data_IF_644309921644
#
_entry.id   IF_644309921644
#
_cell.length_a   1.000
_cell.length_b   1.000
_cell.length_c   1.000
_cell.angle_alpha   90.00
_cell.angle_beta   90.00
_cell.angle_gamma   90.00
#
_symmetry.space_group_name_H-M   'P 1'
#
loop_
_entity.id
_entity.type
_entity.pdbx_description
1 polymer ?
#
# COMPACT_ATOMS: atom_id res chain seq x y z
N UNK A 1 -3.96 -36.17 14.68
CA UNK A 1 -3.45 -35.00 12.97
C UNK A 1 -2.96 -33.95 13.35
N UNK A 2 -1.69 -33.50 12.86
CA UNK A 2 -1.37 -31.82 13.20
C UNK A 2 -2.35 -30.74 12.51
N UNK A 3 -2.49 -30.52 13.88
CA UNK A 3 -3.63 -29.23 13.36
C UNK A 3 -3.13 -28.27 12.27
N UNK A 4 -4.13 -28.42 10.95
CA UNK A 4 -3.24 -27.12 9.67
C UNK A 4 -3.17 -25.65 10.46
N UNK A 5 -2.06 -25.02 9.89
CA UNK A 5 -1.02 -23.99 10.63
C UNK A 5 -2.36 -22.78 9.89
N UNK A 6 -2.38 -21.72 10.45
CA UNK A 6 -3.58 -20.80 10.10
C UNK A 6 -2.66 -19.29 9.46
N UNK A 7 -2.04 -19.54 8.50
CA UNK A 7 -1.80 -18.73 8.26
C UNK A 7 -1.81 -17.19 8.49
N UNK A 8 -1.04 -16.01 8.28
CA UNK A 8 -1.16 -14.59 8.17
C UNK A 8 -0.44 -14.10 6.72
N UNK A 9 -0.90 -13.62 6.14
CA UNK A 9 -0.53 -13.09 5.08
C UNK A 9 -0.83 -12.23 5.02
N UNK A 10 0.36 -11.02 4.24
CA UNK A 10 0.59 -9.57 3.84
C UNK A 10 0.32 -9.47 2.27
N UNK A 11 -0.30 -9.34 1.48
CA UNK A 11 -0.05 -8.82 0.31
C UNK A 11 0.05 -7.43 -0.59
N UNK A 12 1.08 -7.42 -1.03
CA UNK A 12 1.13 -5.98 -1.58
C UNK A 12 0.62 -5.89 -3.20
N UNK A 13 -0.56 -5.13 -3.33
CA UNK A 13 -0.91 -4.40 -4.59
C UNK A 13 0.39 -3.25 -5.45
N UNK A 14 1.58 -3.97 -5.87
CA UNK A 14 2.13 -2.86 -6.47
C UNK A 14 1.96 -1.85 -6.84
N UNK A 15 1.75 -0.38 -6.89
CA UNK A 15 1.13 0.50 -7.66
C UNK A 15 -0.67 1.07 -7.61
N UNK A 16 -0.64 0.37 -6.21
CA UNK A 16 -2.02 0.01 -6.34
C UNK A 16 -2.68 1.62 -5.49
N UNK A 17 -2.75 2.62 -5.80
CA UNK A 17 -3.40 3.76 -4.41
C UNK A 17 -4.69 4.20 -4.91
N UNK A 18 -5.24 4.88 -4.00
CA UNK A 18 -6.72 5.33 -3.96
C UNK A 18 -6.05 7.32 -4.44
N UNK A 19 -7.38 7.04 -5.23
CA UNK A 19 -7.70 8.51 -6.06
C UNK A 19 -9.46 8.99 -6.15
N UNK A 20 -10.12 9.57 -5.87
CA UNK A 20 -11.57 9.73 -6.14
C UNK A 20 -11.88 10.16 -7.33
N UNK A 21 -11.24 10.84 -7.71
CA UNK A 21 -11.56 11.09 -9.58
C UNK A 21 -11.39 10.09 -10.03
N UNK A 22 -12.44 9.55 -11.10
CA UNK A 22 -12.02 7.92 -12.20
C UNK A 22 -11.53 8.25 -13.36
N UNK A 23 -11.67 9.89 -13.78
CA UNK A 23 -10.98 10.05 -15.01
C UNK A 23 -9.37 9.78 -15.17
N UNK A 24 -8.71 8.81 -15.67
CA UNK A 24 -7.67 8.61 -16.07
C UNK A 24 -7.04 7.92 -15.06
N UNK A 25 -8.04 6.99 -14.15
CA UNK A 25 -8.07 6.35 -13.20
C UNK A 25 -8.36 4.68 -12.90
N UNK A 26 -7.41 3.64 -14.40
CA UNK A 26 -7.36 2.74 -14.13
C UNK A 26 -7.86 1.86 -12.89
N UNK A 27 -7.68 2.07 -11.83
CA UNK A 27 -7.95 1.52 -10.44
C UNK A 27 -9.45 1.16 -10.27
N UNK A 28 -9.93 2.49 -10.07
CA UNK A 28 -11.37 2.84 -10.24
C UNK A 28 -11.72 2.32 -11.58
N UNK A 29 -11.70 2.02 -12.36
CA UNK A 29 -12.64 1.99 -13.66
C UNK A 29 -12.35 0.20 -14.33
N UNK A 30 -11.48 -0.34 -13.35
CA UNK A 30 -11.39 -1.88 -13.23
C UNK A 30 -12.72 -2.75 -12.68
N UNK A 31 -12.91 -3.90 -13.85
CA UNK A 31 -13.55 -4.74 -12.25
C UNK A 31 -12.99 -5.60 -11.57
N UNK A 32 -13.14 -5.62 -10.63
CA UNK A 32 -12.24 -5.86 -9.62
C UNK A 32 -13.63 -6.78 -8.33
N UNK A 33 -14.16 -7.74 -8.56
CA UNK A 33 -14.97 -7.85 -8.27
C UNK A 33 -14.65 -8.71 -6.69
N UNK A 34 -13.38 -9.10 -6.65
CA UNK A 34 -12.69 -9.70 -4.69
C UNK A 34 -12.20 -8.39 -4.35
N UNK A 35 -11.65 -7.87 -4.92
CA UNK A 35 -11.18 -6.23 -4.06
C UNK A 35 -12.36 -5.32 -3.48
N UNK A 36 -13.46 -5.36 -4.73
CA UNK A 36 -14.51 -4.51 -3.92
C UNK A 36 -15.42 -5.22 -3.27
N UNK A 37 -15.33 -6.41 -2.87
CA UNK A 37 -15.70 -7.63 -1.94
C UNK A 37 -15.11 -7.49 -0.30
N UNK A 38 -13.96 -7.18 -0.71
CA UNK A 38 -12.76 -7.30 0.52
C UNK A 38 -13.20 -5.83 1.21
N UNK A 39 -13.43 -4.79 0.54
CA UNK A 39 -12.99 -3.79 0.83
C UNK A 39 -14.45 -3.48 1.35
N UNK A 40 -15.67 -3.17 1.01
CA UNK A 40 -17.05 -3.95 1.53
C UNK A 40 -17.11 -4.43 2.80
N UNK A 41 -16.93 -5.42 2.61
CA UNK A 41 -17.14 -6.60 4.07
C UNK A 41 -16.08 -7.06 5.04
N UNK A 42 -14.84 -6.09 5.01
CA UNK A 42 -13.82 -6.29 5.91
C UNK A 42 -13.30 -4.72 6.45
N UNK A 43 -12.91 -4.33 7.47
CA UNK A 43 -12.51 -2.86 8.09
C UNK A 43 -11.33 -2.67 7.41
N UNK A 44 -11.31 -1.40 6.78
CA UNK A 44 -10.01 -1.30 5.83
C UNK A 44 -10.29 0.37 6.33
N UNK A 45 -8.82 0.52 5.80
CA UNK A 45 -8.31 2.53 6.30
C UNK A 45 -7.32 2.94 4.51
N UNK A 46 -6.80 3.94 4.78
CA UNK A 46 -6.02 4.29 4.01
C UNK A 46 -5.00 4.77 4.34
N UNK A 47 -3.71 4.81 4.42
CA UNK A 47 -2.20 5.06 4.72
C UNK A 47 -1.49 6.21 3.92
N UNK A 48 -0.98 7.05 4.43
CA UNK A 48 0.39 7.53 3.59
C UNK A 48 1.28 6.49 3.28
N UNK A 49 1.80 6.30 1.87
CA UNK A 49 2.53 6.18 1.46
C UNK A 49 4.11 6.60 0.60
N UNK A 50 4.07 7.80 0.47
CA UNK A 50 4.88 9.07 0.06
C UNK A 50 5.47 10.29 0.75
N UNK A 51 6.23 11.23 0.53
CA UNK A 51 6.82 12.27 1.55
C UNK A 51 7.14 11.68 3.06
N UNK A 52 7.19 12.41 3.79
CA UNK A 52 7.53 12.68 5.36
C UNK A 52 6.74 11.17 5.57
N UNK A 53 6.17 10.83 5.55
CA UNK A 53 5.13 9.64 5.87
C UNK A 53 6.20 8.35 5.80
N UNK A 54 7.17 8.27 5.04
CA UNK A 54 7.77 6.89 4.97
C UNK A 54 9.25 7.53 4.71
N UNK A 55 9.67 9.07 5.28
CA UNK A 55 11.23 9.24 5.10
C UNK A 55 11.35 10.12 3.80
N UNK A 56 10.80 10.17 2.76
CA UNK A 56 11.30 11.05 1.98
C UNK A 56 10.67 13.02 2.00
N UNK A 57 11.32 13.46 1.00
CA UNK A 57 11.08 15.07 1.17
C UNK A 57 9.18 15.11 0.93
N UNK A 58 8.78 16.55 1.22
CA UNK A 58 7.39 16.72 1.19
C UNK A 58 7.13 17.02 -0.11
N UNK A 59 5.82 16.56 -0.53
CA UNK A 59 5.56 16.64 -2.38
C UNK A 59 6.03 15.07 -3.10
N UNK A 60 7.33 14.58 -2.66
CA UNK A 60 7.53 13.36 -2.97
C UNK A 60 7.22 11.87 -2.94
N UNK A 61 7.29 11.28 -4.37
CA UNK A 61 6.43 10.31 -4.65
C UNK A 61 7.04 8.86 -4.39
N UNK A 62 6.02 8.05 -3.46
CA UNK A 62 6.85 7.15 -2.92
C UNK A 62 7.02 5.79 -4.01
N UNK A 63 7.97 4.84 -3.73
CA UNK A 63 7.97 4.02 -4.55
C UNK A 63 8.33 2.70 -3.87
N UNK A 64 8.81 1.56 -4.67
CA UNK A 64 8.66 0.39 -4.31
C UNK A 64 9.12 0.09 -3.59
N UNK A 65 10.91 0.46 -3.36
CA UNK A 65 11.53 0.24 -2.27
C UNK A 65 11.68 0.92 -0.78
N UNK A 66 11.69 1.92 -0.86
CA UNK A 66 10.91 3.18 0.30
C UNK A 66 9.70 2.36 0.83
N UNK A 67 8.52 1.87 0.10
CA UNK A 67 7.83 1.03 0.76
C UNK A 67 7.99 -0.31 0.84
N UNK A 68 8.83 -1.01 0.29
CA UNK A 68 8.80 -2.23 1.00
C UNK A 68 9.63 -2.24 2.26
N UNK A 69 11.01 -1.44 2.38
CA UNK A 69 11.73 -0.57 3.39
C UNK A 69 10.85 -0.39 4.80
N UNK A 70 10.02 0.41 4.43
CA UNK A 70 9.24 1.13 5.26
C UNK A 70 8.48 -0.49 6.27
N UNK A 71 7.38 -1.23 5.23
CA UNK A 71 6.51 -1.87 5.33
C UNK A 71 7.17 -3.23 6.30
N UNK A 72 8.80 -3.47 6.09
CA UNK A 72 9.21 -4.43 6.50
C UNK A 72 9.91 -3.96 8.31
N UNK A 73 10.38 -2.73 8.12
CA UNK A 73 11.03 -2.37 9.48
C UNK A 73 9.90 -2.00 10.39
N UNK A 74 8.33 -1.93 10.19
CA UNK A 74 7.71 -1.11 10.54
C UNK A 74 7.76 0.16 11.51
N UNK A 75 8.74 0.63 11.11
CA UNK A 75 9.25 2.05 11.21
C UNK A 75 9.24 3.25 9.80
N UNK A 76 9.01 4.92 10.08
CA UNK A 76 9.78 5.67 9.41
C UNK A 76 10.96 5.65 8.99
N UNK A 77 11.33 4.87 8.01
CA UNK A 77 12.89 4.91 7.64
C UNK A 77 13.38 6.33 6.87
N UNK A 78 14.18 6.82 7.39
CA UNK A 78 15.23 8.26 6.93
C UNK A 78 15.88 8.04 5.32
N UNK A 79 15.19 8.50 4.17
CA UNK A 79 16.12 8.27 3.05
C UNK A 79 17.01 9.22 2.97
N UNK A 80 18.03 8.31 2.65
CA UNK A 80 19.28 9.55 1.88
C UNK A 80 18.63 9.91 0.92
N UNK A 81 18.20 11.00 0.24
CA UNK A 81 17.56 11.01 -0.73
C UNK A 81 19.53 12.34 -1.08
N UNK A 82 20.34 12.03 -0.94
CA UNK A 82 21.81 12.67 -1.16
C UNK A 82 22.21 12.16 -2.37
N UNK A 83 21.93 13.29 -3.24
CA UNK A 83 22.70 13.68 -4.62
C UNK A 83 22.50 14.96 -5.03
#
# INVERSE_FOLDING_TARGET
MPKRPKPIILTVLDGWGYRPQVEGNAIALARKPNYDELVRKFPNTLIHTSGPYVGLPEGQMGNSEVGHLNIGAGRIIHMDITR
#
